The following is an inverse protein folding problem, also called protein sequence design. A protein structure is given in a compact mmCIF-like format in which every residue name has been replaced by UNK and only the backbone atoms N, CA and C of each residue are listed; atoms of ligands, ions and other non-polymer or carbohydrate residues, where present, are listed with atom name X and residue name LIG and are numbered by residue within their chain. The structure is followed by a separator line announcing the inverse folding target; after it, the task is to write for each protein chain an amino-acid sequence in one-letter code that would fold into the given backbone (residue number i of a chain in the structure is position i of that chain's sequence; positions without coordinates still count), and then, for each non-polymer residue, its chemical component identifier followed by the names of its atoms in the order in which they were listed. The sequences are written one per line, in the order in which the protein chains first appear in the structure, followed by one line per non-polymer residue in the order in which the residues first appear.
data_IF_787557336901
#
_entry.id   IF_787557336901
#
_cell.length_a   1.000
_cell.length_b   1.000
_cell.length_c   1.000
_cell.angle_alpha   90.00
_cell.angle_beta   90.00
_cell.angle_gamma   90.00
#
_symmetry.space_group_name_H-M   'P 1'
#
loop_
_entity.id
_entity.type
_entity.pdbx_description
1 polymer ?
#
# COMPACT_ATOMS: atom_id res chain seq x y z
N UNK A 1 2.51 -15.72 16.72
CA UNK A 1 1.28 -15.20 16.48
C UNK A 1 1.57 -13.55 16.43
N UNK A 2 0.43 -13.07 16.02
CA UNK A 2 0.39 -11.24 16.22
C UNK A 2 1.05 -10.77 18.01
N UNK A 3 0.19 -11.79 19.05
CA UNK A 3 0.45 -11.77 20.29
C UNK A 3 2.09 -11.36 20.45
N UNK A 4 2.59 -12.72 19.98
CA UNK A 4 4.34 -13.27 20.19
C UNK A 4 5.27 -11.78 19.54
N UNK A 5 4.61 -11.52 18.74
CA UNK A 5 5.52 -10.41 17.91
C UNK A 5 5.42 -9.21 18.91
N UNK A 6 3.81 -8.98 19.33
CA UNK A 6 3.75 -7.60 20.28
C UNK A 6 4.67 -7.74 21.62
N UNK A 7 4.57 -8.97 21.85
CA UNK A 7 5.59 -9.27 23.66
C UNK A 7 7.14 -8.71 23.32
N UNK A 8 7.52 -8.67 22.03
CA UNK A 8 8.88 -8.35 21.71
C UNK A 8 9.32 -7.18 20.88
N UNK A 9 7.90 -6.69 20.00
CA UNK A 9 8.20 -5.67 19.70
C UNK A 9 7.45 -4.21 20.23
N UNK A 10 8.38 -2.80 20.44
CA UNK A 10 8.42 -1.70 21.04
C UNK A 10 6.88 -1.57 20.96
N UNK A 11 5.52 -1.39 21.89
CA UNK A 11 4.77 -0.51 21.99
C UNK A 11 3.96 1.04 21.31
N UNK A 12 5.33 1.59 21.24
CA UNK A 12 5.26 2.75 20.04
C UNK A 12 5.42 3.08 18.70
N UNK A 13 6.27 1.51 18.04
CA UNK A 13 6.70 1.14 16.66
C UNK A 13 4.98 0.47 15.99
N UNK A 14 4.68 0.77 15.04
CA UNK A 14 3.83 0.39 14.33
C UNK A 14 3.65 -0.64 13.92
N UNK A 15 3.18 -2.07 13.88
CA UNK A 15 2.94 -3.29 13.58
C UNK A 15 2.12 -3.06 12.29
N UNK A 16 3.03 -3.54 11.28
CA UNK A 16 2.09 -4.17 10.08
C UNK A 16 1.83 -5.58 9.91
N UNK A 17 1.03 -5.66 9.01
CA UNK A 17 0.42 -7.36 8.78
C UNK A 17 -0.09 -7.19 7.00
N UNK A 18 0.82 -8.20 6.40
CA UNK A 18 0.67 -7.99 5.18
C UNK A 18 -0.41 -9.40 4.44
N UNK A 19 -1.31 -9.23 3.89
CA UNK A 19 -2.18 -10.11 3.52
C UNK A 19 -2.30 -10.20 2.02
N UNK A 20 -2.40 -11.52 1.04
CA UNK A 20 -3.12 -11.74 -0.12
C UNK A 20 -4.22 -11.68 -0.16
N UNK A 21 -5.38 -10.83 -0.48
CA UNK A 21 -6.92 -10.61 -0.25
C UNK A 21 -7.44 -11.32 -1.13
N UNK A 22 -7.03 -12.35 -2.22
CA UNK A 22 -7.44 -13.21 -2.84
C UNK A 22 -6.22 -14.14 -3.28
N UNK A 23 -6.85 -14.79 -2.84
CA UNK A 23 -5.80 -16.18 -4.04
C UNK A 23 -5.92 -16.58 -5.63
N UNK A 24 -7.22 -15.78 -6.02
CA UNK A 24 -7.47 -15.42 -7.91
C UNK A 24 -7.72 -17.22 -7.83
N UNK A 25 -8.03 -18.02 -6.99
CA UNK A 25 -8.45 -19.69 -7.52
C UNK A 25 -9.31 -19.98 -7.02
N UNK A 26 -10.33 -20.76 -7.53
CA UNK A 26 -11.64 -21.30 -7.30
C UNK A 26 -11.95 -22.10 -5.89
N UNK A 27 -12.35 -21.44 -4.79
CA UNK A 27 -12.31 -22.19 -3.21
C UNK A 27 -11.06 -21.80 -2.50
N UNK A 28 -10.32 -20.74 -3.36
CA UNK A 28 -9.35 -20.21 -2.17
C UNK A 28 -9.74 -19.29 -1.52
N UNK A 29 -8.43 -18.45 -0.94
CA UNK A 29 -8.94 -16.93 -0.21
C UNK A 29 -9.80 -16.01 -0.61
N UNK A 30 -10.05 -15.61 -0.39
CA UNK A 30 -11.19 -14.30 -1.08
C UNK A 30 -11.39 -13.16 -0.17
N UNK A 31 -11.63 -12.07 -1.15
CA UNK A 31 -11.69 -10.46 -0.35
C UNK A 31 -12.37 -10.61 1.28
N UNK A 32 -13.70 -11.29 1.10
CA UNK A 32 -14.45 -11.21 2.59
C UNK A 32 -14.09 -11.93 3.51
N UNK A 33 -12.98 -13.02 3.27
CA UNK A 33 -12.44 -13.35 4.60
C UNK A 33 -11.18 -12.94 4.89
N UNK A 34 -10.42 -12.22 3.88
CA UNK A 34 -9.60 -10.77 4.26
C UNK A 34 -10.24 -9.89 5.19
N UNK A 35 -11.38 -9.22 4.91
CA UNK A 35 -12.03 -8.07 5.43
C UNK A 35 -12.21 -8.91 6.99
N UNK A 36 -12.91 -9.91 7.29
CA UNK A 36 -12.99 -10.73 8.68
C UNK A 36 -11.37 -10.63 9.43
N UNK A 37 -10.67 -11.27 8.49
CA UNK A 37 -9.39 -11.43 9.10
C UNK A 37 -8.71 -9.95 9.56
N UNK A 38 -8.79 -8.55 8.78
CA UNK A 38 -8.51 -7.48 9.23
C UNK A 38 -9.05 -6.67 10.48
N UNK A 39 -10.35 -7.15 10.82
CA UNK A 39 -11.04 -6.81 11.69
C UNK A 39 -10.48 -7.44 13.19
N UNK A 40 -10.42 -8.32 12.94
CA UNK A 40 -9.56 -9.63 13.98
C UNK A 40 -8.06 -9.30 14.50
N UNK A 41 -7.24 -8.68 13.11
CA UNK A 41 -6.16 -8.12 13.15
C UNK A 41 -6.03 -6.62 14.28
N UNK A 42 -7.50 -6.11 13.55
CA UNK A 42 -7.58 -4.43 14.31
C UNK A 42 -7.64 -4.93 16.02
N UNK A 43 -8.63 -5.77 15.94
CA UNK A 43 -8.98 -6.23 17.83
C UNK A 43 -7.43 -6.01 18.60
N UNK A 44 -6.94 -7.05 17.71
CA UNK A 44 -5.56 -7.48 18.16
C UNK A 44 -4.34 -6.55 18.25
N UNK A 45 -4.58 -5.14 17.85
CA UNK A 45 -3.64 -4.21 17.88
C UNK A 45 -2.99 -4.27 16.62
N UNK A 46 -2.83 -4.94 15.51
CA UNK A 46 -2.21 -4.43 14.17
C UNK A 46 -2.58 -2.76 13.36
N UNK A 47 -1.33 -2.01 13.66
CA UNK A 47 -1.95 -1.09 12.97
C UNK A 47 -2.29 -0.66 11.64
N UNK A 48 -1.38 -1.23 10.05
CA UNK A 48 -1.66 -1.67 9.27
C UNK A 48 -1.86 -2.64 8.57
N UNK A 49 -2.64 -2.85 7.58
CA UNK A 49 -3.20 -3.78 6.55
C UNK A 49 -2.28 -3.56 5.01
N UNK A 50 -1.25 -4.06 5.01
CA UNK A 50 -0.60 -4.45 3.59
C UNK A 50 -1.00 -4.95 2.49
N UNK A 51 -2.41 -4.25 2.03
CA UNK A 51 -2.90 -5.48 0.71
C UNK A 51 -2.38 -5.89 -0.46
N UNK A 52 -1.88 -7.05 -0.59
CA UNK A 52 -1.91 -7.46 -1.97
C UNK A 52 -2.58 -8.34 -2.33
N UNK A 53 -2.18 -9.73 -2.60
CA UNK A 53 -2.84 -10.84 -3.74
C UNK A 53 -2.39 -12.16 -4.39
N UNK A 54 -2.80 -13.06 -4.37
CA UNK A 54 -1.88 -14.08 -5.01
C UNK A 54 -1.09 -14.93 -4.62
N UNK A 55 -0.20 -15.52 -4.64
CA UNK A 55 1.25 -16.56 -4.66
C UNK A 55 1.04 -17.70 -4.05
N UNK A 56 -0.09 -18.43 -3.72
CA UNK A 56 -0.82 -19.40 -3.20
C UNK A 56 -0.77 -20.62 -4.51
N UNK A 57 -1.13 -20.64 -5.27
CA UNK A 57 -1.36 -21.32 -6.30
C UNK A 57 -0.81 -20.59 -7.53
N UNK A 58 -0.53 -21.88 -8.40
CA UNK A 58 -0.12 -21.41 -9.69
C UNK A 58 -1.42 -21.57 -10.80
N UNK A 59 -2.71 -22.05 -10.04
CA UNK A 59 -4.10 -22.44 -11.11
C UNK A 59 -4.90 -20.66 -11.03
N UNK A 60 -4.26 -19.41 -10.16
CA UNK A 60 -4.42 -18.05 -10.27
C UNK A 60 -4.79 -17.62 -11.55
N UNK A 61 -6.07 -16.66 -11.46
CA UNK A 61 -6.27 -16.13 -12.67
C UNK A 61 -6.54 -14.37 -12.36
N UNK A 62 -5.22 -13.47 -12.68
CA UNK A 62 -4.97 -11.96 -11.98
C UNK A 62 -4.88 -11.72 -13.36
N UNK A 63 -6.16 -10.97 -13.08
CA UNK A 63 -6.50 -9.60 -13.80
C UNK A 63 -5.41 -8.68 -14.07
N UNK A 64 -4.45 -8.61 -14.60
CA UNK A 64 -3.41 -7.43 -14.12
C UNK A 64 -3.74 -6.35 -15.24
N UNK A 65 -3.96 -4.97 -14.14
CA UNK A 65 -3.91 -3.63 -14.66
C UNK A 65 -3.72 -3.41 -13.58
N UNK A 66 -3.27 -1.39 -13.76
CA UNK A 66 -2.73 -0.36 -13.37
C UNK A 66 -3.58 -0.44 -11.74
N UNK A 67 -3.12 -0.38 -10.66
CA UNK A 67 -3.70 -0.48 -9.97
C UNK A 67 -4.65 -2.12 -9.20
N UNK A 68 -4.82 -2.93 -9.91
CA UNK A 68 -5.60 -3.98 -9.29
C UNK A 68 -5.72 -4.83 -8.28
N UNK A 69 -4.90 -4.51 -7.00
CA UNK A 69 -5.31 -4.49 -5.76
C UNK A 69 -5.69 -3.62 -4.82
N UNK A 70 -6.16 -1.97 -5.62
CA UNK A 70 -6.38 -1.24 -4.77
C UNK A 70 -7.64 -1.30 -4.61
N UNK A 71 -8.66 -1.94 -5.03
CA UNK A 71 -10.05 -2.20 -4.45
C UNK A 71 -9.67 -2.92 -3.07
N UNK A 72 -8.78 -3.72 -2.86
CA UNK A 72 -9.46 -4.90 -1.59
C UNK A 72 -8.58 -3.72 -0.43
N UNK A 73 -7.54 -2.94 -0.97
CA UNK A 73 -6.84 -1.66 0.30
C UNK A 73 -8.69 -1.45 0.91
N UNK A 74 -9.31 -0.54 -0.58
CA UNK A 74 -10.22 0.28 -0.46
C UNK A 74 -11.43 -0.46 0.87
N UNK A 75 -11.28 -1.95 0.00
CA UNK A 75 -12.41 -2.85 0.66
C UNK A 75 -12.08 -2.97 2.44
N UNK A 76 -11.02 -3.45 2.92
CA UNK A 76 -10.71 -3.64 3.98
C UNK A 76 -10.73 -2.17 5.30
N UNK A 77 -10.27 -0.93 4.13
CA UNK A 77 -10.62 0.33 4.79
C UNK A 77 -12.06 0.30 5.14
N UNK A 78 -12.55 0.78 4.36
CA UNK A 78 -13.78 0.85 4.59
C UNK A 78 -15.00 0.08 5.88
N UNK A 79 -14.54 -1.44 5.59
CA UNK A 79 -15.38 -2.02 6.40
C UNK A 79 -15.14 -2.45 7.68
N UNK A 80 -13.77 -2.43 8.03
CA UNK A 80 -13.25 -2.65 9.03
C UNK A 80 -12.62 -1.07 9.95
N UNK A 81 -12.40 -0.03 9.06
CA UNK A 81 -11.46 1.34 9.28
C UNK A 81 -10.51 1.28 9.81
N UNK A 82 -9.67 0.17 9.76
CA UNK A 82 -8.16 -0.21 10.10
C UNK A 82 -7.35 0.58 8.75
N UNK A 83 -6.18 1.11 9.39
CA UNK A 83 -5.14 1.82 8.25
C UNK A 83 -4.81 0.96 7.27
N UNK A 84 -5.02 1.33 6.13
CA UNK A 84 -4.58 0.10 4.81
C UNK A 84 -3.31 0.64 3.83
N UNK A 85 -2.65 -0.10 3.29
CA UNK A 85 -2.01 0.35 2.45
C UNK A 85 -2.20 -0.41 0.71
N UNK A 86 -1.69 0.07 0.03
CA UNK A 86 -2.31 -0.27 -1.28
C UNK A 86 -1.01 -0.22 -2.44
N UNK A 87 -0.83 -1.54 -2.81
CA UNK A 87 0.66 -1.90 -3.90
C UNK A 87 -0.34 -2.15 -5.20
N UNK A 88 0.89 -2.48 -6.40
CA UNK A 88 0.28 -3.19 -7.16
C UNK A 88 -0.11 -1.99 -8.55
N UNK A 89 1.26 -2.18 -9.59
CA UNK A 89 1.45 -1.45 -10.42
C UNK A 89 0.65 0.20 -10.35
N UNK A 90 1.13 0.46 -9.08
CA UNK A 90 1.03 2.31 -9.17
C UNK A 90 2.71 2.67 -9.57
N UNK A 91 2.63 3.61 -10.40
CA UNK A 91 3.59 3.83 -11.45
C UNK A 91 4.37 5.25 -11.72
N UNK A 92 3.18 5.95 -10.88
CA UNK A 92 3.29 7.31 -11.28
C UNK A 92 2.17 8.33 -10.39
N UNK A 93 2.66 9.56 -10.20
CA UNK A 93 2.36 10.32 -8.73
C UNK A 93 0.61 10.82 -8.80
N UNK A 94 0.08 10.56 -10.25
CA UNK A 94 -1.22 11.25 -9.97
C UNK A 94 -2.00 9.85 -10.01
N UNK A 95 -1.91 8.78 -10.20
CA UNK A 95 -1.92 7.55 -9.86
C UNK A 95 -2.36 6.90 -8.40
N UNK A 96 -1.03 7.62 -7.49
CA UNK A 96 -0.67 7.31 -6.45
C UNK A 96 -1.68 8.32 -5.50
N UNK A 97 -1.69 9.84 -6.08
CA UNK A 97 -2.63 11.09 -5.21
C UNK A 97 -4.20 10.42 -5.36
N UNK A 98 -4.58 9.59 -6.50
CA UNK A 98 -6.57 9.60 -7.08
C UNK A 98 -6.12 8.65 -5.77
N UNK A 99 -5.47 7.48 -5.78
CA UNK A 99 -6.04 6.65 -4.81
C UNK A 99 -6.38 7.35 -3.11
N UNK A 100 -5.03 8.43 -2.61
CA UNK A 100 -5.72 8.85 -1.53
C UNK A 100 -6.13 9.50 -1.39
N UNK A 101 -7.24 10.56 -2.86
CA UNK A 101 -8.27 11.47 -2.56
C UNK A 101 -9.02 10.75 -2.93
N UNK A 102 -9.15 9.71 -3.23
CA UNK A 102 -10.75 8.55 -3.20
C UNK A 102 -10.50 8.05 -1.84
N UNK A 103 -9.66 7.94 -0.85
CA UNK A 103 -9.71 7.78 0.24
C UNK A 103 -9.68 5.82 -0.03
N UNK A 104 -9.10 5.48 -0.86
CA UNK A 104 -9.43 3.74 -1.15
C UNK A 104 -8.06 3.01 -0.36
N UNK A 105 -7.17 4.42 0.25
CA UNK A 105 -5.79 3.35 1.17
C UNK A 105 -5.45 5.12 1.61
N UNK A 106 -4.58 4.61 2.79
CA UNK A 106 -4.03 5.72 3.70
C UNK A 106 -2.74 5.52 2.93
N UNK A 107 -1.90 4.64 2.51
CA UNK A 107 -0.70 4.20 2.39
C UNK A 107 -0.23 4.18 0.80
N UNK A 108 0.58 4.47 0.15
CA UNK A 108 1.16 4.06 -1.61
C UNK A 108 1.93 3.15 -0.97
N UNK A 109 2.49 1.54 -1.58
CA UNK A 109 3.58 0.94 -1.58
C UNK A 109 4.01 0.93 -2.77
N UNK A 110 5.49 1.11 -2.82
CA UNK A 110 5.67 0.64 -4.43
C UNK A 110 7.17 0.10 -4.18
N UNK A 111 7.28 -0.36 -5.10
CA UNK A 111 7.89 -1.48 -5.69
C UNK A 111 8.84 -1.46 -6.69
N UNK A 112 9.05 -2.11 -7.98
CA UNK A 112 9.35 -1.73 -9.57
C UNK A 112 9.39 -0.63 -9.53
N UNK A 113 8.54 0.30 -9.38
CA UNK A 113 9.14 1.82 -9.57
C UNK A 113 10.41 2.35 -8.80
N UNK A 114 10.53 1.83 -7.65
CA UNK A 114 11.86 2.11 -7.09
C UNK A 114 13.04 1.66 -7.58
N UNK A 115 13.21 0.88 -8.32
CA UNK A 115 13.85 -0.08 -8.83
C UNK A 115 14.59 0.65 -10.36
N UNK A 116 13.67 1.20 -10.28
CA UNK A 116 13.99 1.91 -12.01
C UNK A 116 14.00 3.84 -11.49
N UNK A 117 13.66 4.20 -10.90
CA UNK A 117 13.06 5.75 -10.17
C UNK A 117 13.61 5.49 -8.35
N UNK A 118 15.05 5.71 -7.74
CA UNK A 118 14.67 5.24 -6.92
C UNK A 118 14.52 6.78 -5.95
N UNK A 119 14.46 8.06 -6.61
CA UNK A 119 14.23 9.56 -6.05
C UNK A 119 12.73 9.73 -6.80
N UNK A 120 11.72 8.68 -6.98
CA UNK A 120 10.24 8.83 -7.21
C UNK A 120 9.85 9.59 -6.26
N UNK A 121 9.56 9.28 -5.00
CA UNK A 121 8.83 10.71 -4.25
C UNK A 121 9.11 12.15 -4.72
N UNK A 122 10.63 12.42 -5.06
CA UNK A 122 11.21 13.86 -5.22
C UNK A 122 10.58 14.44 -6.38
N UNK A 123 10.58 13.49 -7.48
CA UNK A 123 9.97 13.68 -8.66
C UNK A 123 8.21 13.89 -8.76
N UNK A 124 7.59 12.58 -8.16
CA UNK A 124 6.62 12.89 -7.66
C UNK A 124 5.60 14.41 -7.01
N UNK A 125 6.60 14.60 -5.81
CA UNK A 125 6.28 16.09 -5.29
C UNK A 125 6.30 16.97 -5.60
N UNK A 126 7.28 17.09 -6.74
CA UNK A 126 7.40 18.03 -7.99
C UNK A 126 5.86 18.20 -9.17
N UNK A 127 6.00 16.77 -9.48
CA UNK A 127 4.64 17.08 -10.62
C UNK A 127 3.65 17.63 -9.71
N UNK A 128 3.23 17.40 -8.63
CA UNK A 128 1.97 16.88 -8.11
C UNK A 128 2.16 18.91 -7.62
N UNK A 129 3.50 19.81 -7.43
CA UNK A 129 3.19 20.63 -7.03
C UNK A 129 3.66 20.81 -5.39
N UNK A 130 4.03 20.18 -4.84
CA UNK A 130 4.29 19.95 -3.23
C UNK A 130 5.92 20.06 -3.08
N UNK A 131 5.73 21.16 -2.05
CA UNK A 131 7.35 21.35 -1.32
C UNK A 131 8.04 20.22 -0.94
N UNK A 132 8.84 19.80 -1.37
CA UNK A 132 9.67 18.63 0.41
C UNK A 132 11.15 18.98 0.34
N UNK A 133 11.62 18.33 1.37
CA UNK A 133 13.12 19.13 1.56
C UNK A 133 13.76 18.01 1.07
N UNK A 134 14.87 18.24 -0.02
CA UNK A 134 15.69 17.39 -0.92
C UNK A 134 16.78 17.35 -0.09
N UNK A 135 18.08 16.19 0.12
CA UNK A 135 19.04 16.14 0.54
C UNK A 135 19.31 17.66 0.48
N UNK A 136 20.31 18.09 0.86
CA UNK A 136 21.48 19.52 1.08
C UNK A 136 22.06 19.51 0.22
N UNK A 137 22.80 18.31 -0.04
CA UNK A 137 23.64 18.21 -1.68
C UNK A 137 22.94 18.11 -3.43
N UNK A 138 21.55 17.70 -2.99
CA UNK A 138 21.04 17.75 -4.10
C UNK A 138 19.81 19.25 -4.33
N UNK A 139 20.19 20.02 -3.29
CA UNK A 139 19.15 21.55 -3.51
C UNK A 139 19.16 21.78 -4.95
N UNK A 140 20.65 22.05 -5.65
CA UNK A 140 20.38 22.25 -7.02
C UNK A 140 20.08 22.16 -7.71
N UNK A 141 19.72 20.28 -7.35
CA UNK A 141 18.69 19.62 -8.86
C UNK A 141 17.75 20.00 -8.69
N UNK A 142 16.94 20.57 -7.59
CA UNK A 142 15.84 20.99 -8.05
C UNK A 142 14.89 21.89 -9.41
N UNK A 143 13.99 20.56 -9.82
CA UNK A 143 13.46 20.94 -10.78
C UNK A 143 12.85 22.55 -10.81
N UNK A 144 12.99 23.05 -11.63
CA UNK A 144 12.16 24.33 -12.25
C UNK A 144 10.90 24.26 -13.16
N UNK A 145 9.83 24.82 -12.50
CA UNK A 145 8.67 25.04 -13.57
C UNK A 145 9.22 25.91 -14.18
N UNK A 146 9.18 26.40 -15.20
CA UNK A 146 9.76 27.04 -16.56
C UNK A 146 8.66 27.93 -16.50
N UNK A 147 8.34 29.25 -16.33
CA UNK A 147 6.89 30.16 -16.45
C UNK A 147 7.15 30.91 -18.32
#
# INVERSE_FOLDING_TARGET
TVEAVQEVWPAENPLFVRISATDWAEGGWNLEESVRLSALLKEKGVDVIDTSSGGLTLAQQIPLKPGYQVEFAAAVKKETGITTGAVGLITNAKQAEEILQHNEADLIFLAREFLRDPYFPLHAAFELGDEVKWPSQYERAKPRKHS
#
